data_IF_678801680408
#
_entry.id   IF_678801680408
#
_cell.length_a   1.000
_cell.length_b   1.000
_cell.length_c   1.000
_cell.angle_alpha   90.00
_cell.angle_beta   90.00
_cell.angle_gamma   90.00
#
_symmetry.space_group_name_H-M   'P 1'
#
loop_
_entity.id
_entity.type
_entity.pdbx_description
1 polymer ?
#
# COMPACT_ATOMS: atom_id res chain seq x y z
N UNK A 1 -9.75 3.69 -20.95
CA UNK A 1 -8.41 3.17 -20.42
C UNK A 1 -7.55 3.54 -19.19
N UNK A 2 -7.87 5.46 -19.48
CA UNK A 2 -7.49 6.35 -17.70
C UNK A 2 -8.32 5.41 -16.61
N UNK A 3 -9.32 4.92 -16.91
CA UNK A 3 -10.00 4.71 -15.69
C UNK A 3 -9.56 3.52 -15.11
N UNK A 4 -9.31 2.70 -15.62
CA UNK A 4 -8.52 1.14 -15.47
C UNK A 4 -6.95 1.60 -15.47
N UNK A 5 -6.26 2.25 -15.10
CA UNK A 5 -5.08 2.30 -14.80
C UNK A 5 -5.40 2.82 -13.33
N UNK A 6 -6.38 3.93 -13.01
CA UNK A 6 -6.67 3.93 -11.59
C UNK A 6 -6.55 3.41 -10.76
N UNK A 7 -7.88 2.43 -11.32
CA UNK A 7 -8.39 1.28 -10.44
C UNK A 7 -7.44 0.35 -9.99
N UNK A 8 -6.42 -0.11 -11.12
CA UNK A 8 -5.65 -0.76 -11.14
C UNK A 8 -4.11 -0.26 -9.59
N UNK A 9 -4.14 0.94 -9.89
CA UNK A 9 -3.12 1.41 -9.19
C UNK A 9 -3.67 1.44 -7.43
N UNK A 10 -4.84 1.94 -7.10
CA UNK A 10 -5.52 1.39 -5.91
C UNK A 10 -5.55 -0.40 -5.52
N UNK A 11 -5.28 -1.11 -6.35
CA UNK A 11 -5.12 -2.60 -5.81
C UNK A 11 -3.56 -2.71 -6.31
N UNK A 12 -3.25 -2.48 -7.06
CA UNK A 12 -1.55 -2.67 -6.89
C UNK A 12 -0.88 -1.14 -7.07
N UNK A 13 -0.33 -0.19 -6.27
CA UNK A 13 0.30 0.56 -6.13
C UNK A 13 1.15 0.64 -7.41
N UNK A 14 1.39 1.51 -8.64
CA UNK A 14 2.78 0.79 -9.93
C UNK A 14 1.53 0.07 -10.82
N UNK A 15 0.43 -0.72 -11.09
CA UNK A 15 0.46 -1.71 -11.73
C UNK A 15 -0.29 -0.48 -13.20
N UNK A 16 -0.89 0.06 -12.63
CA UNK A 16 -0.90 1.62 -13.86
C UNK A 16 0.11 2.01 -14.62
N UNK A 17 1.02 2.24 -14.19
CA UNK A 17 2.39 2.56 -15.02
C UNK A 17 3.16 1.55 -15.79
N UNK A 18 2.49 0.36 -14.89
CA UNK A 18 2.97 -0.66 -16.34
C UNK A 18 2.59 -0.85 -17.84
N UNK A 19 0.69 -0.60 -17.53
CA UNK A 19 -0.03 -0.60 -18.68
C UNK A 19 0.72 0.62 -19.65
N UNK A 20 1.11 1.85 -18.38
CA UNK A 20 1.76 2.71 -19.71
C UNK A 20 2.83 2.99 -20.51
N UNK A 21 3.60 1.73 -19.99
CA UNK A 21 4.89 0.98 -20.18
C UNK A 21 5.92 1.76 -19.80
N UNK A 22 5.86 2.58 -18.53
CA UNK A 22 6.86 2.98 -17.60
C UNK A 22 7.16 1.76 -16.52
N UNK A 23 7.85 0.81 -17.55
CA UNK A 23 8.06 -0.38 -17.02
C UNK A 23 9.38 -0.16 -15.17
N UNK A 24 9.53 0.75 -15.44
CA UNK A 24 10.81 1.00 -14.67
C UNK A 24 10.40 1.48 -13.19
N UNK A 25 9.55 2.26 -13.28
CA UNK A 25 8.84 3.70 -11.98
C UNK A 25 8.08 2.62 -11.67
N UNK A 26 6.86 1.80 -11.95
CA UNK A 26 5.50 1.06 -12.24
C UNK A 26 6.31 -0.40 -11.38
N UNK A 27 7.27 -0.99 -12.02
CA UNK A 27 7.77 -2.04 -10.90
C UNK A 27 8.50 -1.76 -9.66
N UNK A 28 9.19 -0.57 -9.31
CA UNK A 28 9.58 -0.21 -8.34
C UNK A 28 8.80 0.42 -7.06
N UNK A 29 7.36 1.36 -7.49
CA UNK A 29 6.45 0.96 -6.90
C UNK A 29 5.79 -0.45 -6.56
N UNK A 30 5.79 -1.04 -7.10
CA UNK A 30 4.90 -2.35 -6.99
C UNK A 30 5.89 -3.39 -6.44
N UNK A 31 7.13 -3.35 -5.94
CA UNK A 31 7.91 -4.14 -5.47
C UNK A 31 7.98 -3.16 -3.67
N UNK A 32 7.70 -1.93 -3.75
CA UNK A 32 7.64 -1.18 -2.45
C UNK A 32 5.90 -1.85 -1.76
N UNK A 33 4.73 -1.65 -2.61
CA UNK A 33 3.73 -2.13 -2.47
C UNK A 33 3.83 -3.40 -1.42
N UNK A 34 4.53 -4.30 -2.08
CA UNK A 34 4.16 -5.52 -1.81
C UNK A 34 5.06 -6.30 -0.24
N UNK A 35 6.32 -5.01 -0.29
CA UNK A 35 7.06 -4.97 1.16
C UNK A 35 6.15 -4.39 1.87
N UNK A 36 5.20 -3.87 1.59
CA UNK A 36 4.53 -3.06 2.66
C UNK A 36 3.41 -3.87 3.07
N UNK A 37 2.47 -4.65 1.84
CA UNK A 37 1.97 -5.59 2.50
C UNK A 37 2.83 -6.79 3.34
N UNK A 38 3.38 -7.22 3.36
CA UNK A 38 4.74 -8.20 3.83
C UNK A 38 4.74 -7.42 5.24
N UNK A 39 4.92 -6.48 5.29
CA UNK A 39 4.39 -5.72 6.98
C UNK A 39 3.45 -5.41 7.74
N UNK A 40 2.24 -5.36 7.06
CA UNK A 40 1.34 -5.29 7.44
C UNK A 40 0.34 -6.25 7.55
N UNK A 41 0.44 -7.65 6.72
CA UNK A 41 -0.37 -8.91 7.49
C UNK A 41 0.15 -9.06 8.85
N UNK A 42 1.84 -9.19 9.21
CA UNK A 42 1.71 -9.60 10.49
C UNK A 42 1.66 -8.50 11.79
N UNK A 43 1.07 -7.90 10.93
CA UNK A 43 0.67 -6.26 12.23
C UNK A 43 -0.64 -6.79 12.83
N UNK A 44 -1.46 -6.93 10.98
CA UNK A 44 -3.00 -6.96 11.27
C UNK A 44 -3.22 -8.47 11.90
N UNK A 45 -2.53 -9.43 11.75
CA UNK A 45 -2.86 -10.73 12.73
C UNK A 45 -2.70 -10.58 14.13
N UNK A 46 -1.58 -9.96 14.61
CA UNK A 46 -1.18 -9.57 16.00
C UNK A 46 -2.35 -8.42 16.81
N UNK A 47 -2.77 -7.79 15.71
CA UNK A 47 -3.78 -6.94 16.17
C UNK A 47 -5.12 -7.44 16.05
N UNK A 48 -5.37 -8.65 15.49
CA UNK A 48 -6.42 -9.67 15.69
C UNK A 48 -6.74 -10.31 17.30
N UNK A 49 -5.80 -10.68 17.23
CA UNK A 49 -5.05 -11.56 18.44
C UNK A 49 -5.06 -10.75 19.69
N UNK A 50 -4.70 -9.47 19.95
CA UNK A 50 -4.87 -8.58 20.83
C UNK A 50 -6.59 -8.16 21.26
N UNK A 51 -7.28 -7.72 20.24
CA UNK A 51 -9.00 -7.90 20.07
C UNK A 51 -9.09 -9.37 20.79
N UNK A 52 -9.22 -9.99 20.37
CA UNK A 52 -9.66 -11.60 20.93
C UNK A 52 -9.52 -11.75 22.30
N UNK A 53 -7.66 -11.14 22.82
CA UNK A 53 -8.10 -11.21 24.14
C UNK A 53 -8.67 -10.03 24.75
N UNK A 54 -9.00 -9.31 24.11
CA UNK A 54 -9.55 -8.03 24.94
C UNK A 54 -11.26 -8.32 25.23
N UNK A 55 -11.64 -9.02 24.22
CA UNK A 55 -12.92 -9.49 24.34
C UNK A 55 -12.91 -10.45 25.51
N UNK A 56 -12.69 -11.26 25.69
CA UNK A 56 -12.65 -12.40 26.70
C UNK A 56 -11.66 -11.61 27.70
N UNK A 57 -11.22 -10.96 27.91
CA UNK A 57 -11.24 -10.52 29.08
C UNK A 57 -12.26 -9.50 29.66
N UNK A 58 -13.01 -8.78 29.10
CA UNK A 58 -14.63 -8.26 28.86
C UNK A 58 -15.48 -9.29 29.69
N UNK A 59 -15.45 -10.41 28.66
CA UNK A 59 -16.39 -11.46 29.79
C UNK A 59 -16.08 -12.42 30.61
N UNK A 60 -14.87 -11.82 30.93
CA UNK A 60 -14.34 -11.96 32.45
C UNK A 60 -14.19 -11.29 33.67
N UNK A 61 -14.95 -10.27 33.31
CA UNK A 61 -14.74 -9.02 34.09
C UNK A 61 -15.59 -8.77 34.85
N UNK A 62 -16.96 -9.52 33.87
CA UNK A 62 -18.83 -9.49 34.75
C UNK A 62 -18.66 -9.88 35.78
N UNK A 63 -17.99 -10.81 36.45
CA UNK A 63 -18.02 -11.57 38.13
C UNK A 63 -16.70 -11.51 38.69
N UNK A 64 -15.90 -11.65 38.60
CA UNK A 64 -14.50 -11.45 39.96
C UNK A 64 -13.31 -10.44 39.52
N UNK A 65 -12.86 -9.72 40.54
CA UNK A 65 -12.05 -8.54 40.60
C UNK A 65 -10.61 -9.21 40.50
N UNK A 66 -10.67 -10.02 40.68
CA UNK A 66 -9.33 -11.36 41.05
C UNK A 66 -8.99 -11.40 39.49
N UNK A 67 -10.40 -11.76 38.43
CA UNK A 67 -9.82 -12.02 36.91
C UNK A 67 -9.06 -10.83 36.10
N UNK A 68 -9.95 -9.56 36.73
CA UNK A 68 -9.16 -8.55 35.90
C UNK A 68 -7.89 -8.08 36.32
N UNK A 69 -7.21 -8.20 37.79
CA UNK A 69 -5.94 -8.14 37.74
C UNK A 69 -5.61 -9.14 37.23
N UNK A 70 -5.09 -10.70 36.99
CA UNK A 70 -4.59 -11.21 36.58
C UNK A 70 -4.58 -11.13 34.29
N UNK A 71 -5.60 -10.84 34.16
CA UNK A 71 -6.22 -10.03 32.89
C UNK A 71 -5.64 -8.72 32.27
N UNK A 72 -5.39 -7.93 33.63
CA UNK A 72 -4.64 -6.78 32.67
C UNK A 72 -3.04 -7.06 32.81
N UNK A 73 -2.41 -7.89 33.72
CA UNK A 73 -1.04 -8.63 33.82
C UNK A 73 -0.68 -9.19 32.43
N UNK A 74 -1.66 -10.34 31.72
CA UNK A 74 -1.79 -10.93 30.72
C UNK A 74 -1.64 -9.99 29.22
N UNK A 75 -2.84 -9.01 29.71
CA UNK A 75 -2.68 -7.84 28.12
C UNK A 75 -1.58 -7.03 28.60
N UNK A 76 -0.62 -6.49 29.39
CA UNK A 76 0.24 -5.84 29.37
C UNK A 76 1.42 -7.17 28.71
N UNK A 77 2.23 -7.96 29.26
CA UNK A 77 3.14 -9.26 28.58
C UNK A 77 2.83 -8.81 26.98
N UNK A 78 1.63 -9.43 26.47
CA UNK A 78 0.66 -9.43 25.06
C UNK A 78 1.33 -8.00 24.39
N UNK A 79 1.03 -7.08 25.04
CA UNK A 79 1.27 -5.99 24.23
C UNK A 79 2.64 -5.47 24.71
N UNK A 80 3.37 -5.54 25.43
CA UNK A 80 4.90 -5.03 25.25
C UNK A 80 5.69 -6.11 24.11
N UNK A 81 5.30 -7.93 24.45
CA UNK A 81 6.04 -8.74 23.36
C UNK A 81 5.76 -8.87 21.91
N UNK A 82 4.36 -7.50 21.85
CA UNK A 82 3.89 -7.80 19.95
C UNK A 82 4.26 -6.11 19.35
N UNK A 83 4.57 -5.22 20.30
CA UNK A 83 4.69 -3.67 20.40
C UNK A 83 5.36 -3.39 19.08
N UNK A 84 6.92 -4.52 18.88
CA UNK A 84 7.56 -4.58 17.68
C UNK A 84 6.91 -4.71 16.31
N UNK A 85 6.36 -5.70 16.39
CA UNK A 85 5.01 -6.56 15.04
C UNK A 85 4.52 -5.53 14.79
N UNK A 86 3.48 -4.74 16.21
CA UNK A 86 2.59 -3.94 15.57
C UNK A 86 3.15 -2.36 15.28
N UNK A 87 4.11 -1.94 15.47
CA UNK A 87 4.74 -1.10 14.96
C UNK A 87 5.64 -1.34 13.48
N UNK A 88 5.95 -2.22 13.02
CA UNK A 88 5.86 -3.13 11.61
C UNK A 88 4.80 -2.48 10.99
N UNK A 89 4.09 -2.83 11.39
CA UNK A 89 2.02 -3.10 10.82
C UNK A 89 1.90 -1.72 10.83
N UNK A 90 2.29 -0.82 11.33
CA UNK A 90 1.83 0.53 11.37
C UNK A 90 2.83 1.66 9.99
N UNK A 91 4.24 1.23 10.19
CA UNK A 91 5.37 1.41 9.29
C UNK A 91 4.56 0.98 8.30
N UNK A 92 4.35 -0.26 7.54
CA UNK A 92 3.91 -1.03 6.83
C UNK A 92 3.03 0.07 6.08
N UNK A 93 2.16 0.20 6.66
CA UNK A 93 0.38 1.31 5.95
C UNK A 93 0.98 2.13 5.89
N UNK A 94 1.60 3.24 6.81
CA UNK A 94 2.45 4.50 6.10
C UNK A 94 2.85 4.65 4.53
N UNK A 95 4.16 3.34 4.56
CA UNK A 95 4.86 2.91 3.15
C UNK A 95 4.17 3.04 2.12
N UNK A 96 2.59 2.06 2.18
CA UNK A 96 1.57 2.21 1.84
C UNK A 96 1.12 3.02 0.67
N UNK A 97 0.64 3.88 1.75
CA UNK A 97 -0.11 5.33 1.77
C UNK A 97 0.84 6.48 0.79
N UNK A 98 1.69 6.54 0.99
CA UNK A 98 2.58 7.22 0.51
C UNK A 98 2.78 6.89 -0.66
N UNK A 99 3.23 5.49 -1.22
CA UNK A 99 3.59 4.77 -2.40
C UNK A 99 2.57 4.51 -3.20
N UNK A 100 1.23 4.35 -2.92
CA UNK A 100 -0.25 5.06 -3.27
C UNK A 100 -0.38 6.36 -3.67
N UNK A 101 0.02 7.28 -2.84
CA UNK A 101 0.03 9.01 -3.18
C UNK A 101 0.75 9.26 -4.48
N UNK A 102 1.94 8.80 -4.34
CA UNK A 102 3.31 8.39 -5.40
C UNK A 102 2.94 7.64 -6.48
N UNK A 103 2.03 6.95 -6.42
CA UNK A 103 1.77 6.20 -7.82
C UNK A 103 0.33 6.64 -8.78
N UNK A 104 -0.02 7.11 -8.43
CA UNK A 104 -1.25 7.96 -8.83
C UNK A 104 -1.19 9.67 -9.03
N UNK A 105 0.57 10.45 -8.50
CA UNK A 105 0.99 11.59 -9.00
C UNK A 105 1.37 11.10 -10.76
N UNK A 106 2.31 10.36 -10.09
CA UNK A 106 3.26 9.82 -11.53
C UNK A 106 2.16 9.47 -12.92
N UNK A 107 1.07 8.64 -12.43
CA UNK A 107 0.26 8.14 -13.23
C UNK A 107 -0.63 9.25 -14.31
N UNK A 108 -0.64 10.15 -13.51
CA UNK A 108 -1.18 11.55 -13.99
C UNK A 108 -0.01 12.27 -14.74
N UNK A 109 0.98 12.31 -14.11
CA UNK A 109 1.81 12.99 -15.04
C UNK A 109 2.28 11.98 -16.76
N UNK A 110 1.91 10.69 -16.27
CA UNK A 110 2.83 9.66 -17.66
C UNK A 110 1.16 10.56 -18.48
N UNK A 111 0.40 10.22 -18.54
CA UNK A 111 -1.10 11.05 -19.37
C UNK A 111 -0.89 12.40 -19.55
N UNK A 112 -0.44 12.98 -18.79
CA UNK A 112 0.12 14.26 -19.34
C UNK A 112 1.03 14.37 -20.44
N UNK A 113 2.13 13.69 -20.09
CA UNK A 113 3.10 13.91 -21.30
C UNK A 113 2.69 13.34 -22.40
N UNK A 114 1.91 12.18 -22.21
CA UNK A 114 1.58 11.30 -23.35
C UNK A 114 0.81 11.84 -24.49
N UNK A 115 -0.36 13.02 -23.95
CA UNK A 115 -1.16 13.83 -24.59
C UNK A 115 -0.81 15.11 -24.99
N UNK A 116 0.88 15.46 -24.69
CA UNK A 116 1.41 16.93 -25.08
C UNK A 116 2.25 15.88 -26.22
N UNK A 117 3.00 14.58 -26.06
CA UNK A 117 3.46 14.35 -27.14
C UNK A 117 2.59 14.18 -28.56
N UNK A 118 1.31 13.60 -28.31
CA UNK A 118 0.05 13.47 -29.45
C UNK A 118 -0.25 14.64 -30.16
N UNK A 119 -0.43 15.92 -29.37
CA UNK A 119 -0.66 17.15 -29.67
C UNK A 119 0.42 17.74 -30.36
N UNK A 120 1.49 17.45 -29.98
CA UNK A 120 2.88 17.52 -31.36
C UNK A 120 3.07 17.08 -32.22
N UNK A 121 2.88 15.59 -32.16
CA UNK A 121 2.63 15.04 -33.49
C UNK A 121 1.56 15.28 -34.46
N UNK A 122 0.45 15.99 -34.05
CA UNK A 122 -0.42 16.23 -34.63
C UNK A 122 -0.04 17.78 -35.38
N UNK A 123 0.36 18.40 -34.50
CA UNK A 123 0.72 20.13 -34.72
C UNK A 123 2.03 19.88 -35.70
N UNK A 124 2.70 18.87 -36.31
CA UNK A 124 4.22 19.44 -37.34
C UNK A 124 4.06 17.68 -37.56
N UNK A 125 3.36 17.49 -38.88
CA UNK A 125 3.09 16.19 -39.71
C UNK A 125 4.05 16.37 -40.90
N UNK A 126 4.84 16.99 -40.71
CA UNK A 126 6.02 16.89 -41.97
C UNK A 126 7.21 16.43 -41.17
N UNK A 127 7.47 15.96 -40.20
CA UNK A 127 8.95 14.78 -39.79
C UNK A 127 8.48 13.42 -39.91
N UNK A 128 9.47 12.85 -41.05
CA UNK A 128 9.30 11.99 -41.24
C UNK A 128 9.36 10.49 -40.43
N UNK A 129 8.75 9.98 -39.94
CA UNK A 129 9.34 8.21 -39.04
C UNK A 129 11.36 8.01 -39.72
N UNK A 130 11.80 8.16 -38.71
CA UNK A 130 13.11 8.09 -39.33
C UNK A 130 13.22 6.63 -38.48
N UNK A 131 12.19 5.39 -39.56
CA UNK A 131 12.91 4.55 -38.91
C UNK A 131 14.03 3.86 -38.48
N UNK A 132 14.71 3.74 -36.97
CA UNK A 132 15.74 3.40 -36.58
C UNK A 132 16.05 1.98 -36.60
N UNK A 133 15.44 1.17 -37.57
CA UNK A 133 15.76 -0.21 -37.76
C UNK A 133 17.15 -0.12 -39.12
N UNK A 134 18.23 -0.04 -38.14
CA UNK A 134 19.37 -0.84 -38.47
C UNK A 134 20.16 -1.38 -37.75
#
# INVERSE_FOLDING_TARGET
>A
MKFLCYMLNMIVPGAGLLILKDWIKGSFLSLFSLIAWGLIVPGLYQGYKLFETMTNLYDLADGDTAGLESGSNQLKEIIVNNVPILALGVIGFIILKVTLIWSQAATVRAFKEKKESEDQSLANPEVPFIDSSN
#
